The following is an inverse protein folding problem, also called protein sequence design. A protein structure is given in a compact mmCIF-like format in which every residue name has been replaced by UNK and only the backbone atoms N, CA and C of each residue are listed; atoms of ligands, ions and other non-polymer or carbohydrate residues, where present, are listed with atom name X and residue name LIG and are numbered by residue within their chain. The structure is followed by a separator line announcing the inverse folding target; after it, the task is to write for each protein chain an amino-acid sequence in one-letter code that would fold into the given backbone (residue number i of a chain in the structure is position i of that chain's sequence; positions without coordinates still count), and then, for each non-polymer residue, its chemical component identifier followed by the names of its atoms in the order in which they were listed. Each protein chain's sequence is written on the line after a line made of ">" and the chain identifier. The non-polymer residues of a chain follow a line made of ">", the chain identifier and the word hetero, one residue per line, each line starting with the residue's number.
data_IF_822216376547
#
_entry.id   IF_822216376547
#
_cell.length_a   1.000
_cell.length_b   1.000
_cell.length_c   1.000
_cell.angle_alpha   90.00
_cell.angle_beta   90.00
_cell.angle_gamma   90.00
#
_symmetry.space_group_name_H-M   'P 1'
#
loop_
_entity.id
_entity.type
_entity.pdbx_description
1 polymer ?
#
# COMPACT_ATOMS: atom_id res chain seq x y z
N UNK A 1 78.30 -1.78 -7.10
CA UNK A 1 77.01 -1.46 -5.94
C UNK A 1 76.49 -0.99 -6.69
N UNK A 2 74.91 -1.80 -7.30
CA UNK A 2 73.67 -0.66 -7.79
C UNK A 2 72.67 0.35 -6.86
N UNK A 3 72.30 1.22 -6.75
CA UNK A 3 71.22 2.21 -6.21
C UNK A 3 70.17 1.33 -7.06
N UNK A 4 68.72 0.87 -6.42
CA UNK A 4 68.01 0.22 -6.90
C UNK A 4 66.93 1.94 -6.32
N UNK A 5 66.56 2.15 -7.72
CA UNK A 5 65.48 3.40 -7.30
C UNK A 5 64.20 3.13 -7.18
N UNK A 6 63.82 3.70 -5.88
CA UNK A 6 61.99 3.47 -5.53
C UNK A 6 60.99 4.51 -6.67
N UNK A 7 60.28 3.47 -7.58
CA UNK A 7 59.40 4.48 -8.55
C UNK A 7 57.79 3.88 -7.81
N UNK A 8 58.09 4.95 -7.01
CA UNK A 8 55.84 4.91 -6.75
C UNK A 8 55.18 4.90 -7.88
N UNK A 9 54.83 4.23 -7.73
CA UNK A 9 53.23 4.05 -8.89
C UNK A 9 52.06 4.07 -8.04
N UNK A 10 51.22 5.21 -8.04
CA UNK A 10 50.62 5.44 -7.69
C UNK A 10 48.80 4.21 -7.59
N UNK A 11 49.30 4.00 -6.60
CA UNK A 11 47.70 3.19 -6.35
C UNK A 11 46.51 3.97 -6.07
N UNK A 12 46.23 4.52 -7.02
CA UNK A 12 44.99 5.54 -6.75
C UNK A 12 43.46 3.89 -6.62
N UNK A 13 43.73 3.85 -5.55
CA UNK A 13 42.57 3.42 -4.80
C UNK A 13 41.70 4.07 -5.17
N UNK A 14 40.28 3.71 -5.52
CA UNK A 14 39.15 3.75 -6.08
C UNK A 14 37.91 3.61 -4.01
N UNK A 15 38.20 4.61 -4.07
CA UNK A 15 37.39 4.89 -2.79
C UNK A 15 35.70 4.36 -2.79
N UNK A 16 35.90 2.71 -2.73
CA UNK A 16 34.24 2.83 -3.25
C UNK A 16 33.77 2.44 -1.62
N UNK A 17 33.25 3.66 -1.84
CA UNK A 17 32.07 3.35 -0.10
C UNK A 17 31.47 2.39 0.01
N UNK A 18 31.47 1.96 0.65
CA UNK A 18 30.44 0.44 0.88
C UNK A 18 29.05 1.32 0.92
N UNK A 19 28.26 0.88 0.21
CA UNK A 19 26.64 1.12 0.50
C UNK A 19 26.38 1.51 2.27
N UNK A 20 25.80 2.38 2.82
CA UNK A 20 25.36 2.53 4.04
C UNK A 20 24.55 1.34 4.64
N UNK A 21 25.50 0.07 5.66
CA UNK A 21 24.42 -0.88 6.15
C UNK A 21 23.05 -0.28 6.28
N UNK A 22 22.26 -1.18 5.79
CA UNK A 22 20.70 -1.28 6.15
C UNK A 22 19.58 -1.28 4.91
N UNK A 23 18.57 -1.29 4.99
CA UNK A 23 17.54 -1.63 4.19
C UNK A 23 17.28 0.13 3.38
N UNK A 24 17.87 -0.09 2.39
CA UNK A 24 17.07 1.08 1.54
C UNK A 24 16.11 1.52 1.42
N UNK A 25 15.58 2.57 1.19
CA UNK A 25 14.19 2.96 0.47
C UNK A 25 13.78 2.27 -0.46
N UNK A 26 14.01 2.49 -1.70
CA UNK A 26 14.33 1.44 -3.10
C UNK A 26 14.19 0.04 -3.15
N UNK A 27 14.96 -0.58 -2.22
CA UNK A 27 15.54 -2.42 -1.77
C UNK A 27 13.67 -2.63 -0.86
N UNK A 28 13.58 -1.70 -0.05
CA UNK A 28 12.20 -1.24 0.80
C UNK A 28 10.93 -1.50 -0.60
N UNK A 29 11.10 -0.45 -0.85
CA UNK A 29 9.59 -0.70 -2.22
C UNK A 29 10.06 -1.68 -2.74
N UNK A 30 11.01 -2.30 -3.62
CA UNK A 30 10.74 -3.48 -4.27
C UNK A 30 10.62 -4.42 -3.32
N UNK A 31 11.14 -4.74 -2.02
CA UNK A 31 10.33 -5.98 -1.21
C UNK A 31 9.03 -6.15 -1.14
N UNK A 32 8.13 -4.37 -0.87
CA UNK A 32 6.98 -4.66 -0.60
C UNK A 32 5.82 -4.82 -2.09
N UNK A 33 6.39 -4.47 -3.14
CA UNK A 33 6.35 -5.27 -4.02
C UNK A 33 5.87 -6.11 -4.44
N UNK A 34 7.28 -6.77 -4.64
CA UNK A 34 6.83 -8.61 -4.43
C UNK A 34 5.75 -8.98 -3.48
N UNK A 35 6.06 -8.70 -2.26
CA UNK A 35 4.77 -9.17 -1.45
C UNK A 35 3.45 -9.08 -1.90
N UNK A 36 3.01 -7.54 -2.75
CA UNK A 36 2.07 -7.01 -3.18
C UNK A 36 1.82 -7.31 -4.81
N UNK A 37 2.52 -8.14 -5.20
CA UNK A 37 2.63 -7.75 -6.94
C UNK A 37 1.26 -7.25 -7.08
N UNK A 38 0.02 -7.96 -7.01
CA UNK A 38 -1.61 -7.44 -7.00
C UNK A 38 -2.25 -5.60 -7.07
N UNK A 39 -1.29 -5.51 -5.84
CA UNK A 39 -2.14 -4.20 -5.40
C UNK A 39 -1.76 -2.82 -6.92
N UNK A 40 -2.40 -2.21 -6.63
CA UNK A 40 -2.68 -0.84 -7.18
C UNK A 40 -1.39 -0.09 -6.44
N UNK A 41 -0.33 0.65 -7.18
CA UNK A 41 0.86 1.05 -6.67
C UNK A 41 0.33 2.40 -5.52
N UNK A 42 -1.15 2.93 -5.82
CA UNK A 42 -1.48 4.21 -4.65
C UNK A 42 -1.59 3.34 -4.13
N UNK A 43 -1.84 2.48 -3.22
CA UNK A 43 -2.13 1.44 -2.43
C UNK A 43 -1.03 1.37 -1.69
N UNK A 44 -0.19 0.80 -2.06
CA UNK A 44 1.74 0.86 -1.60
C UNK A 44 2.07 2.09 -1.41
N UNK A 45 1.76 3.54 -2.06
CA UNK A 45 1.88 4.60 -2.04
C UNK A 45 1.40 4.84 -0.52
N UNK A 46 -0.04 4.88 -0.66
CA UNK A 46 -0.33 4.93 1.07
C UNK A 46 0.28 4.40 2.33
N UNK A 47 0.46 3.15 1.95
CA UNK A 47 0.79 2.48 3.00
C UNK A 47 2.50 3.05 3.10
N UNK A 48 3.25 3.26 2.07
CA UNK A 48 4.82 4.14 2.81
C UNK A 48 4.41 5.62 3.34
N UNK A 49 3.20 6.42 2.80
CA UNK A 49 3.14 7.69 4.02
C UNK A 49 2.60 7.38 5.31
N UNK A 50 2.15 6.22 5.11
CA UNK A 50 1.79 6.23 6.82
C UNK A 50 2.94 5.59 7.75
N UNK A 51 3.67 4.55 7.04
CA UNK A 51 4.92 4.43 7.47
C UNK A 51 5.92 5.88 8.00
N UNK A 52 5.94 6.45 6.98
CA UNK A 52 6.77 7.82 7.28
C UNK A 52 8.00 7.51 6.41
N UNK A 53 8.38 6.66 5.75
CA UNK A 53 8.96 6.26 5.03
C UNK A 53 9.70 7.34 3.65
N UNK A 54 8.62 8.29 3.62
CA UNK A 54 8.95 8.90 2.28
C UNK A 54 10.39 9.98 2.83
N UNK A 55 10.77 10.35 3.43
CA UNK A 55 11.59 11.12 4.27
C UNK A 55 12.70 10.65 4.78
N UNK A 56 13.30 9.56 4.71
CA UNK A 56 14.40 8.49 4.98
C UNK A 56 14.69 7.60 3.78
N UNK A 57 16.27 7.64 3.71
CA UNK A 57 17.20 7.11 2.99
C UNK A 57 17.54 5.57 3.29
N UNK A 58 17.29 5.25 4.76
CA UNK A 58 17.43 3.94 5.41
C UNK A 58 15.84 3.60 6.38
N UNK A 59 15.36 2.18 6.36
CA UNK A 59 13.89 2.19 6.73
C UNK A 59 14.23 1.66 8.01
N UNK A 60 13.79 2.19 9.21
CA UNK A 60 14.18 1.30 10.65
C UNK A 60 13.14 0.34 10.63
N UNK A 61 14.04 -0.62 11.24
CA UNK A 61 13.02 -2.14 11.30
C UNK A 61 11.82 -2.00 11.93
N UNK A 62 11.39 -0.68 12.75
CA UNK A 62 9.97 -0.76 12.65
C UNK A 62 8.84 -0.44 11.62
N UNK A 63 9.94 0.24 10.43
CA UNK A 63 8.70 0.60 10.06
C UNK A 63 9.22 -0.08 9.14
N UNK A 64 9.87 -0.95 8.70
CA UNK A 64 10.39 -1.84 7.92
C UNK A 64 8.78 -3.40 7.84
N UNK A 65 8.85 -3.77 9.58
CA UNK A 65 8.07 -4.80 10.49
C UNK A 65 6.78 -4.23 10.03
N UNK A 66 5.91 -2.85 9.93
CA UNK A 66 5.47 -2.38 10.39
C UNK A 66 4.28 -2.17 8.82
N UNK A 67 5.37 -2.04 7.23
CA UNK A 67 4.72 -2.25 6.09
C UNK A 67 4.42 -3.97 5.69
N UNK A 68 5.35 -4.60 6.11
CA UNK A 68 5.22 -6.08 6.12
C UNK A 68 3.82 -6.41 6.50
N UNK A 69 3.92 -6.36 7.81
CA UNK A 69 2.45 -6.50 8.43
C UNK A 69 1.53 -6.24 7.39
N UNK A 70 2.06 -4.78 7.31
CA UNK A 70 0.30 -3.85 6.72
C UNK A 70 0.08 -4.89 5.68
N UNK A 71 0.67 -5.01 4.51
CA UNK A 71 0.96 -5.85 3.17
C UNK A 71 0.19 -7.50 3.32
N UNK A 72 0.51 -7.77 4.30
CA UNK A 72 -0.09 -9.21 4.94
C UNK A 72 -1.27 -9.12 4.99
N UNK A 73 -1.65 -8.10 5.79
CA UNK A 73 -2.97 -7.61 6.55
C UNK A 73 -4.03 -7.04 5.19
N UNK A 74 -3.09 -6.81 4.34
CA UNK A 74 -3.93 -6.19 3.45
C UNK A 74 -4.05 -7.36 2.17
N UNK A 75 -3.25 -8.37 1.90
CA UNK A 75 -3.54 -9.19 1.17
C UNK A 75 -4.77 -10.11 1.61
N UNK A 76 -5.05 -10.45 2.71
CA UNK A 76 -6.40 -11.00 3.22
C UNK A 76 -7.87 -10.08 2.96
N UNK A 77 -7.45 -8.66 3.12
CA UNK A 77 -8.66 -8.07 2.94
C UNK A 77 -8.13 -7.82 1.34
N UNK A 78 -7.28 -7.59 0.32
CA UNK A 78 -8.10 -7.67 -1.13
C UNK A 78 -8.81 -8.73 -1.25
N UNK A 79 -8.04 -9.90 -1.13
CA UNK A 79 -8.91 -11.50 -1.45
C UNK A 79 -10.32 -11.22 -1.02
N UNK A 80 -11.03 -10.44 -0.05
CA UNK A 80 -12.32 -10.42 0.64
C UNK A 80 -13.09 -9.22 -0.39
N UNK A 81 -12.42 -8.05 -1.19
CA UNK A 81 -12.72 -6.88 -1.83
C UNK A 81 -12.89 -7.60 -3.03
N UNK A 82 -11.27 -8.03 -4.07
CA UNK A 82 -12.38 -8.82 -5.24
C UNK A 82 -13.27 -9.79 -4.85
N UNK A 83 -13.72 -10.63 -4.12
CA UNK A 83 -14.76 -11.71 -4.06
C UNK A 83 -15.57 -10.73 -3.85
N UNK A 84 -16.24 -9.73 -3.14
CA UNK A 84 -17.31 -8.46 -3.48
C UNK A 84 -17.59 -8.00 -4.30
N UNK A 85 -16.43 -7.70 -5.30
CA UNK A 85 -15.94 -6.77 -6.43
C UNK A 85 -17.03 -8.00 -7.45
N UNK A 86 -16.22 -9.43 -7.71
CA UNK A 86 -16.48 -10.24 -8.46
C UNK A 86 -18.19 -10.83 -7.84
N UNK A 87 -18.66 -10.34 -6.94
CA UNK A 87 -19.86 -10.88 -6.72
C UNK A 87 -20.88 -10.04 -7.37
N UNK A 88 -20.93 -8.26 -7.03
CA UNK A 88 -21.68 -7.25 -7.64
C UNK A 88 -21.26 -7.13 -9.14
N UNK A 89 -20.13 -6.77 -9.44
CA UNK A 89 -19.90 -6.82 -10.82
C UNK A 89 -21.01 -7.90 -11.89
N UNK A 90 -21.19 -7.04 -12.74
CA UNK A 90 -22.11 -8.10 -14.00
C UNK A 90 -21.34 -9.11 -14.65
N UNK A 91 -21.49 -10.46 -14.96
CA UNK A 91 -21.23 -11.33 -15.87
C UNK A 91 -20.25 -10.91 -16.81
N UNK A 92 -20.56 -9.24 -17.46
CA UNK A 92 -19.94 -9.46 -18.64
C UNK A 92 -18.97 -7.74 -18.18
N UNK A 93 -18.90 -7.30 -17.33
CA UNK A 93 -18.08 -6.09 -17.41
C UNK A 93 -16.76 -5.80 -16.29
N UNK A 94 -16.30 -5.19 -16.97
CA UNK A 94 -15.18 -4.63 -15.59
C UNK A 94 -15.45 -4.26 -14.59
N UNK A 95 -16.58 -3.84 -14.44
CA UNK A 95 -17.03 -2.18 -13.79
C UNK A 95 -18.68 -3.10 -12.86
N UNK A 96 -18.36 -2.08 -12.17
CA UNK A 96 -19.84 -2.59 -11.22
C UNK A 96 -20.49 -1.39 -10.81
N UNK A 97 -21.90 -1.61 -10.95
CA UNK A 97 -22.71 -0.16 -10.86
C UNK A 97 -22.66 0.29 -9.21
N UNK A 98 -22.55 1.35 -9.38
CA UNK A 98 -22.12 2.05 -7.75
C UNK A 98 -23.45 2.10 -7.09
N UNK A 99 -24.67 1.90 -7.66
CA UNK A 99 -26.15 1.95 -6.54
C UNK A 99 -25.86 0.41 -5.93
N UNK A 100 -25.23 -0.44 -6.47
CA UNK A 100 -25.50 -1.70 -6.19
C UNK A 100 -24.20 -1.81 -5.23
N UNK A 101 -23.35 -1.13 -5.10
CA UNK A 101 -21.99 -0.98 -3.59
C UNK A 101 -22.59 0.06 -2.84
N UNK A 102 -23.51 0.85 -3.20
CA UNK A 102 -23.74 1.72 -1.76
C UNK A 102 -24.95 0.99 -1.04
N UNK A 103 -25.37 0.05 -2.00
CA UNK A 103 -26.50 -1.23 -0.91
C UNK A 103 -25.63 -2.13 -0.53
N UNK A 104 -24.67 -2.77 -1.17
CA UNK A 104 -24.10 -3.65 -0.47
C UNK A 104 -23.28 -3.10 1.29
N UNK A 105 -23.05 -1.52 1.41
CA UNK A 105 -22.67 -1.01 2.35
C UNK A 105 -23.63 -0.87 2.81
N UNK A 106 -24.28 -0.73 3.03
CA UNK A 106 -26.02 -0.19 3.84
C UNK A 106 -26.34 -1.47 4.55
N UNK A 107 -25.98 -2.67 3.66
CA UNK A 107 -26.09 -3.55 4.06
C UNK A 107 -25.46 -4.45 4.77
N UNK A 108 -24.28 -4.36 5.04
CA UNK A 108 -22.99 -4.67 5.87
C UNK A 108 -23.34 -3.56 6.89
N UNK A 109 -23.91 -2.44 6.72
CA UNK A 109 -23.56 -1.89 8.45
C UNK A 109 -24.95 -2.18 9.15
N UNK A 110 -25.92 -2.72 8.34
CA UNK A 110 -27.54 -3.21 9.13
C UNK A 110 -27.02 -4.54 9.85
N UNK A 111 -26.07 -5.11 9.29
CA UNK A 111 -25.72 -6.35 9.65
C UNK A 111 -24.57 -6.45 10.97
N UNK A 112 -23.46 -5.31 10.55
CA UNK A 112 -22.25 -5.46 10.86
C UNK A 112 -22.60 -5.11 12.89
N UNK A 113 -21.35 -5.71 13.46
CA UNK A 113 -21.21 -5.38 15.10
C UNK A 113 -20.63 -4.57 15.03
N UNK A 114 -21.51 -4.08 16.03
CA UNK A 114 -21.28 -2.56 16.78
C UNK A 114 -19.74 -2.25 16.74
N UNK A 115 -18.65 -3.56 17.28
CA UNK A 115 -17.23 -2.97 16.82
C UNK A 115 -17.24 -2.75 15.60
N UNK A 116 -17.27 -2.95 14.71
CA UNK A 116 -16.95 -1.82 12.98
C UNK A 116 -17.20 -0.76 12.88
N UNK A 117 -16.24 -0.10 12.95
CA UNK A 117 -16.81 1.38 12.62
C UNK A 117 -16.91 1.51 10.92
N UNK A 118 -17.88 1.53 10.57
CA UNK A 118 -18.45 2.00 9.24
C UNK A 118 -18.65 3.90 9.01
N UNK A 119 -18.01 4.31 8.24
CA UNK A 119 -17.59 5.58 7.95
C UNK A 119 -18.92 5.91 7.77
N UNK A 120 -19.28 7.66 7.94
CA UNK A 120 -20.38 8.19 7.83
C UNK A 120 -21.11 8.34 6.39
N UNK A 121 -22.60 8.08 6.34
CA UNK A 121 -22.93 8.09 4.56
C UNK A 121 -22.47 9.16 4.06
N UNK A 122 -22.03 10.49 4.47
CA UNK A 122 -21.34 11.34 3.60
C UNK A 122 -20.17 11.31 3.40
N UNK A 123 -19.33 10.58 4.22
CA UNK A 123 -17.98 9.94 3.74
C UNK A 123 -18.04 8.99 2.63
N UNK A 124 -18.95 7.77 2.73
CA UNK A 124 -19.49 6.63 1.60
C UNK A 124 -19.85 7.43 0.15
N UNK A 125 -20.49 8.16 0.31
CA UNK A 125 -21.16 8.63 -1.01
C UNK A 125 -19.92 9.77 -1.68
N UNK A 126 -19.10 10.15 -0.70
CA UNK A 126 -17.77 10.96 -1.35
C UNK A 126 -17.14 10.41 -1.59
N UNK A 127 -16.45 9.62 -1.35
CA UNK A 127 -15.53 8.35 -2.06
C UNK A 127 -15.92 7.65 -2.88
N UNK A 128 -17.36 7.18 -2.96
CA UNK A 128 -17.91 6.00 -4.03
C UNK A 128 -18.04 7.33 -5.58
N UNK A 129 -18.17 8.85 -5.34
CA UNK A 129 -18.59 9.44 -6.09
C UNK A 129 -17.00 9.93 -6.89
N UNK A 130 -15.68 9.46 -6.28
CA UNK A 130 -14.57 10.27 -6.34
C UNK A 130 -14.19 8.78 -7.22
N UNK A 131 -14.77 7.37 -7.47
CA UNK A 131 -14.60 6.34 -7.57
C UNK A 131 -15.07 5.80 -8.83
N UNK A 132 -16.22 6.81 -9.09
CA UNK A 132 -16.93 6.70 -10.38
C UNK A 132 -16.00 7.28 -11.22
N UNK A 133 -15.81 6.21 -12.87
CA UNK A 133 -15.31 6.82 -13.79
C UNK A 133 -16.09 7.52 -14.70
N UNK A 134 -17.19 7.61 -14.45
CA UNK A 134 -18.17 8.14 -15.50
C UNK A 134 -20.03 7.01 -15.74
N UNK A 135 -20.60 7.67 -15.35
CA UNK A 135 -21.94 7.17 -16.28
C UNK A 135 -22.87 6.07 -14.86
N UNK A 136 -21.96 6.23 -13.20
CA UNK A 136 -22.60 5.86 -12.23
C UNK A 136 -21.74 4.16 -11.92
N UNK A 137 -20.68 3.84 -12.78
CA UNK A 137 -19.78 2.92 -13.15
C UNK A 137 -18.55 2.67 -12.51
N UNK A 138 -18.16 1.68 -11.42
CA UNK A 138 -16.64 1.77 -10.54
C UNK A 138 -15.67 0.39 -11.40
N UNK A 139 -15.07 0.89 -11.53
CA UNK A 139 -13.71 0.19 -12.20
C UNK A 139 -13.19 -0.35 -10.77
N UNK A 140 -12.59 -1.87 -11.01
CA UNK A 140 -12.26 -2.48 -9.57
C UNK A 140 -10.70 -2.35 -8.96
N UNK A 141 -10.05 -1.29 -9.96
CA UNK A 141 -9.01 -0.31 -9.18
C UNK A 141 -9.27 0.62 -8.07
N UNK A 142 -10.46 1.58 -8.86
CA UNK A 142 -10.97 2.49 -7.96
C UNK A 142 -11.95 2.03 -6.95
N UNK A 143 -12.84 0.82 -6.93
CA UNK A 143 -13.12 0.15 -6.33
C UNK A 143 -12.31 -0.43 -5.04
N UNK A 144 -11.44 -1.12 -5.39
CA UNK A 144 -10.34 -1.24 -4.31
C UNK A 144 -10.00 0.14 -3.55
N UNK A 145 -9.21 1.31 -4.11
CA UNK A 145 -9.26 2.26 -3.17
C UNK A 145 -10.39 2.87 -2.31
N UNK A 146 -11.39 2.87 -3.36
CA UNK A 146 -12.44 3.30 -2.13
C UNK A 146 -12.58 2.72 -0.99
N UNK A 147 -12.75 1.16 -1.38
CA UNK A 147 -12.38 0.19 0.01
C UNK A 147 -11.27 -0.04 1.06
N UNK A 148 -10.53 0.45 0.79
CA UNK A 148 -9.42 1.06 1.28
C UNK A 148 -9.28 1.77 2.10
N UNK A 149 -10.10 3.05 1.78
CA UNK A 149 -10.34 4.43 2.58
C UNK A 149 -11.43 4.05 3.70
N UNK A 150 -12.37 3.39 3.14
CA UNK A 150 -13.47 3.05 3.90
C UNK A 150 -13.35 2.20 5.29
N UNK A 151 -12.73 1.06 4.86
CA UNK A 151 -12.39 0.34 5.52
C UNK A 151 -11.37 0.21 6.97
N UNK A 152 -10.14 0.88 6.15
CA UNK A 152 -8.70 0.95 6.68
C UNK A 152 -8.75 2.41 7.56
N UNK A 153 -9.23 2.59 8.76
CA UNK A 153 -8.79 3.85 9.75
C UNK A 153 -7.29 4.27 9.29
N UNK A 154 -7.11 5.53 9.03
CA UNK A 154 -5.83 5.93 9.43
C UNK A 154 -5.10 5.74 10.74
N UNK A 155 -6.30 5.32 12.15
CA UNK A 155 -5.32 5.06 13.22
C UNK A 155 -4.82 3.66 13.07
N UNK A 156 -5.10 2.46 12.56
CA UNK A 156 -5.19 1.24 12.44
C UNK A 156 -3.49 1.12 11.66
N UNK A 157 -3.61 1.72 10.58
CA UNK A 157 -2.25 1.83 10.13
C UNK A 157 -1.25 2.37 11.12
N UNK A 158 -1.43 3.47 12.20
CA UNK A 158 -0.81 3.95 12.69
C UNK A 158 -0.38 3.03 14.13
N UNK A 159 -1.56 2.36 14.16
CA UNK A 159 -1.09 1.46 15.78
C UNK A 159 -0.54 0.26 15.60
N UNK A 160 -0.36 -0.10 14.26
CA UNK A 160 0.59 -1.42 13.92
C UNK A 160 2.01 -0.73 13.96
N UNK A 161 2.47 0.73 13.93
CA UNK A 161 3.03 0.91 14.02
C UNK A 161 3.98 1.38 15.45
N UNK A 162 2.73 1.42 16.48
CA UNK A 162 3.46 2.02 17.97
C UNK A 162 3.44 0.98 19.13
N UNK A 163 3.07 -0.28 18.84
CA UNK A 163 3.07 -1.48 19.70
C UNK A 163 4.46 -2.08 19.39
#
# INVERSE_FOLDING_TARGET
>A
MKRVQENSSDISGSNQRSPPPGVTKSEYIQLLRMICADFPIDVLNGILTVLGVQNQEIVDFREFCGGVCACLQYEEFFEQVEWLYKTGASKDASTMDRKLLVKIIEEIKSNSNPNIQVPSDSVIKQTLKEADVGNGKIEFRDFVKAMFRLCIPEELVCATITR
#
